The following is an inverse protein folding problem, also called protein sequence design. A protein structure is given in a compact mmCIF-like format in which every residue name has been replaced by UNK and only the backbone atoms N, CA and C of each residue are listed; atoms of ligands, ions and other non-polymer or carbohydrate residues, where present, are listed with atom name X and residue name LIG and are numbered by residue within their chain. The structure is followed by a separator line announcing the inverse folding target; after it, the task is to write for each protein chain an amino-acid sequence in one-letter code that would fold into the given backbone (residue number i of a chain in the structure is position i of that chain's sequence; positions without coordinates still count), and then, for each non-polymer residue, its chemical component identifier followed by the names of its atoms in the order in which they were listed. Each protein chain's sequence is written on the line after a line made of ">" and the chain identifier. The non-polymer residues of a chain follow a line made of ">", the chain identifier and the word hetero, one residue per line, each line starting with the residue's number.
data_IF_831229086379
#
_entry.id   IF_831229086379
#
_cell.length_a   1.000
_cell.length_b   1.000
_cell.length_c   1.000
_cell.angle_alpha   90.00
_cell.angle_beta   90.00
_cell.angle_gamma   90.00
#
_symmetry.space_group_name_H-M   'P 1'
#
loop_
_entity.id
_entity.type
_entity.pdbx_description
1 polymer ?
#
# COMPACT_ATOMS: atom_id res chain seq x y z
N UNK A 1 8.95 -14.87 -1.45
CA UNK A 1 7.74 -14.51 -0.90
C UNK A 1 7.75 -13.33 -0.41
N UNK A 2 6.78 -12.42 -0.69
CA UNK A 2 6.69 -11.18 -0.27
C UNK A 2 5.65 -11.06 0.98
N UNK A 3 5.62 -10.33 1.63
CA UNK A 3 5.21 -10.29 3.35
C UNK A 3 4.37 -8.37 3.20
N UNK A 4 3.38 -8.58 3.36
CA UNK A 4 2.09 -7.65 3.87
C UNK A 4 1.54 -8.18 5.48
N UNK A 5 1.58 -6.46 5.64
CA UNK A 5 0.72 -6.24 6.71
C UNK A 5 -0.72 -5.79 6.54
N UNK A 6 -1.70 -6.17 6.59
CA UNK A 6 -3.20 -5.56 6.35
C UNK A 6 -4.07 -5.22 7.33
N UNK A 7 -4.38 -3.67 7.76
CA UNK A 7 -4.56 -3.54 8.70
C UNK A 7 -6.34 -3.38 8.05
N UNK A 8 -7.05 -4.32 8.96
CA UNK A 8 -8.46 -4.43 8.91
C UNK A 8 -9.11 -4.99 10.25
N UNK A 9 -10.19 -4.25 10.81
CA UNK A 9 -10.87 -4.62 11.90
C UNK A 9 -11.85 -5.42 11.81
N UNK A 10 -12.45 -5.86 10.21
CA UNK A 10 -13.44 -7.12 10.07
C UNK A 10 -12.68 -8.18 9.62
N UNK A 11 -13.01 -8.82 10.94
CA UNK A 11 -12.19 -10.65 11.10
C UNK A 11 -12.66 -11.31 9.59
N UNK A 12 -13.94 -11.14 9.07
CA UNK A 12 -13.87 -11.84 7.78
C UNK A 12 -12.99 -11.42 6.94
N UNK A 13 -13.58 -10.58 6.42
CA UNK A 13 -12.71 -9.51 5.39
C UNK A 13 -11.11 -9.57 5.23
N UNK A 14 -10.38 -9.70 6.68
CA UNK A 14 -9.19 -9.93 6.72
C UNK A 14 -8.43 -11.19 6.53
N UNK A 15 -9.25 -11.92 7.09
CA UNK A 15 -9.39 -13.44 6.57
C UNK A 15 -9.49 -14.33 5.41
N UNK A 16 -10.48 -13.84 4.28
CA UNK A 16 -10.47 -13.80 3.36
C UNK A 16 -9.32 -13.13 2.47
N UNK A 17 -9.19 -11.83 2.32
CA UNK A 17 -7.95 -11.50 1.42
C UNK A 17 -6.48 -12.17 1.89
N UNK A 18 -6.43 -12.27 3.30
CA UNK A 18 -5.16 -13.04 3.92
C UNK A 18 -5.11 -14.26 3.06
N UNK A 19 -6.09 -15.26 3.28
CA UNK A 19 -6.02 -16.86 2.19
C UNK A 19 -5.79 -16.33 1.37
N UNK A 20 -6.62 -15.64 0.38
CA UNK A 20 -6.46 -15.60 -1.07
C UNK A 20 -5.33 -15.25 -1.79
N UNK A 21 -4.23 -14.04 -0.94
CA UNK A 21 -3.28 -13.44 -1.05
C UNK A 21 -2.11 -14.98 -0.98
N UNK A 22 -2.21 -15.27 0.47
CA UNK A 22 -1.10 -16.36 0.58
C UNK A 22 -1.11 -17.77 -0.30
N UNK A 23 -2.31 -18.25 -1.58
CA UNK A 23 -2.06 -18.73 -2.45
C UNK A 23 -1.77 -18.38 -3.61
N UNK A 24 -1.52 -17.10 -3.81
CA UNK A 24 -0.53 -16.08 -4.32
C UNK A 24 0.67 -15.89 -3.99
N UNK A 25 1.71 -16.78 -2.89
CA UNK A 25 3.17 -16.67 -2.16
C UNK A 25 2.52 -14.92 -1.62
N UNK A 26 2.14 -14.85 -1.25
CA UNK A 26 2.04 -13.35 -0.17
C UNK A 26 1.94 -13.91 1.22
N UNK A 27 2.39 -13.61 1.98
CA UNK A 27 1.96 -13.78 3.56
C UNK A 27 1.51 -12.82 4.03
N UNK A 28 0.77 -12.83 5.00
CA UNK A 28 0.12 -11.24 5.04
C UNK A 28 -0.20 -11.58 6.62
N UNK A 29 -0.14 -10.87 7.33
CA UNK A 29 -0.29 -10.46 8.41
C UNK A 29 -1.52 -9.57 9.33
N UNK A 30 -2.38 -10.05 9.35
CA UNK A 30 -3.80 -8.72 10.04
C UNK A 30 -3.60 -8.44 10.66
N UNK A 31 -3.91 -6.98 10.92
CA UNK A 31 -3.18 -6.21 11.98
C UNK A 31 -5.25 -5.59 12.54
N UNK A 32 -5.71 -5.70 13.26
CA UNK A 32 -7.12 -5.57 13.31
C UNK A 32 -7.48 -4.30 13.75
N UNK A 33 -6.31 -3.47 14.61
CA UNK A 33 -6.61 -2.30 14.94
C UNK A 33 -5.81 -1.47 14.59
N UNK A 34 -6.25 -0.35 14.41
CA UNK A 34 -5.61 1.03 14.34
C UNK A 34 -4.53 1.34 14.75
N UNK A 35 -4.52 1.25 15.90
CA UNK A 35 -4.02 2.38 17.12
C UNK A 35 -2.50 1.57 17.13
N UNK A 36 -2.43 -0.23 16.65
CA UNK A 36 -1.66 -0.97 17.09
C UNK A 36 -1.17 -1.01 15.45
N UNK A 37 -1.37 -0.21 14.49
CA UNK A 37 -0.84 -0.44 13.03
C UNK A 37 0.46 0.15 13.02
N UNK A 38 1.02 1.47 13.16
CA UNK A 38 2.20 1.57 13.29
C UNK A 38 3.82 0.68 13.76
N UNK A 39 3.07 0.12 15.11
CA UNK A 39 3.69 -0.55 15.50
C UNK A 39 3.79 -1.71 15.04
N UNK A 40 3.38 -2.62 14.71
CA UNK A 40 3.21 -3.56 13.94
C UNK A 40 3.63 -3.62 12.46
N UNK A 41 3.57 -2.43 11.86
CA UNK A 41 4.87 -2.18 10.64
C UNK A 41 5.55 -2.24 10.62
N UNK A 42 6.06 -1.49 11.49
CA UNK A 42 7.53 -1.21 11.93
C UNK A 42 8.49 -2.38 12.74
N UNK A 43 7.41 -3.26 13.56
CA UNK A 43 8.12 -4.27 13.50
C UNK A 43 8.60 -5.36 12.56
N UNK A 44 7.65 -5.95 11.79
CA UNK A 44 7.31 -6.71 10.98
C UNK A 44 7.90 -6.47 9.42
N UNK A 45 8.26 -5.18 9.31
CA UNK A 45 8.95 -4.44 8.20
C UNK A 45 8.34 -5.02 6.65
N UNK A 46 7.32 -4.85 6.49
CA UNK A 46 6.58 -5.88 5.48
C UNK A 46 7.08 -5.20 3.85
N UNK A 47 6.56 -6.15 3.30
CA UNK A 47 6.85 -5.55 1.85
C UNK A 47 5.99 -4.34 1.07
N UNK A 48 5.11 -4.51 2.07
CA UNK A 48 3.73 -3.58 0.95
C UNK A 48 2.88 -3.76 2.62
N UNK A 49 1.96 -2.62 3.13
CA UNK A 49 0.79 -2.15 3.66
C UNK A 49 -0.35 -2.30 2.98
N UNK A 50 -1.30 -3.01 3.55
CA UNK A 50 -2.88 -2.89 3.14
C UNK A 50 -3.36 -2.46 3.89
N UNK A 51 -4.12 -0.97 3.51
CA UNK A 51 -4.82 -0.14 4.79
C UNK A 51 -5.90 0.00 4.75
N UNK A 52 -7.09 0.02 5.54
CA UNK A 52 -8.46 0.30 5.42
C UNK A 52 -8.40 1.88 6.20
N UNK A 53 -9.44 2.80 5.45
CA UNK A 53 -9.25 3.81 5.97
C UNK A 53 -10.32 4.00 7.03
N UNK A 54 -11.19 3.61 7.38
CA UNK A 54 -12.59 3.09 8.06
C UNK A 54 -12.32 1.88 9.47
N UNK A 55 -11.49 2.45 10.23
CA UNK A 55 -10.64 1.49 11.29
C UNK A 55 -11.15 2.35 12.77
N UNK A 56 -11.60 1.42 13.57
CA UNK A 56 -11.72 2.32 15.25
C UNK A 56 -10.48 2.57 15.60
N UNK A 57 -10.86 3.52 16.26
CA UNK A 57 -9.61 4.49 17.22
C UNK A 57 -9.12 5.31 16.20
N UNK A 58 -7.79 4.82 15.28
CA UNK A 58 -7.24 5.83 14.62
C UNK A 58 -7.77 5.36 13.39
N UNK A 59 -7.91 6.05 12.32
CA UNK A 59 -8.09 6.20 10.95
C UNK A 59 -7.28 5.83 9.97
N UNK A 60 -7.55 4.76 8.98
CA UNK A 60 -6.53 4.96 7.95
C UNK A 60 -5.39 6.09 7.39
N UNK A 61 -6.01 6.79 7.16
CA UNK A 61 -5.66 8.52 6.62
C UNK A 61 -4.54 9.31 7.32
N UNK A 62 -4.95 8.87 8.66
CA UNK A 62 -4.22 9.06 9.54
C UNK A 62 -2.71 8.29 9.97
N UNK A 63 -3.04 7.06 9.37
CA UNK A 63 -1.71 5.88 9.51
C UNK A 63 -1.03 6.29 8.77
N UNK A 64 -1.77 6.51 7.43
CA UNK A 64 -0.58 6.45 6.44
C UNK A 64 -0.17 8.01 6.47
N UNK A 65 -0.56 8.57 6.81
CA UNK A 65 0.63 10.62 6.91
C UNK A 65 1.41 10.02 7.81
N UNK A 66 0.83 9.39 9.18
CA UNK A 66 2.34 9.21 10.13
C UNK A 66 3.27 8.58 10.13
N UNK A 67 2.64 7.40 9.31
CA UNK A 67 3.69 6.17 8.74
C UNK A 67 4.92 6.46 7.72
N UNK A 68 4.24 7.02 6.98
CA UNK A 68 5.15 7.87 6.19
C UNK A 68 6.48 8.25 6.20
N UNK A 69 6.53 8.84 7.26
CA UNK A 69 7.53 9.53 8.18
C UNK A 69 8.61 8.43 8.33
N UNK A 70 8.18 7.67 8.76
CA UNK A 70 9.01 6.44 9.41
C UNK A 70 8.88 5.43 8.48
N UNK A 71 8.60 4.98 7.57
CA UNK A 71 8.46 3.96 6.51
C UNK A 71 8.37 4.29 5.38
N UNK A 72 9.27 3.59 4.54
CA UNK A 72 9.01 4.44 2.76
C UNK A 72 8.70 3.24 1.93
N UNK A 73 8.17 2.22 2.57
CA UNK A 73 7.30 1.02 1.84
C UNK A 73 6.13 1.76 0.88
N UNK A 74 5.67 0.62 0.04
CA UNK A 74 4.30 1.01 -0.34
C UNK A 74 2.98 1.28 0.08
N UNK A 75 2.12 1.85 0.36
CA UNK A 75 1.21 1.99 1.29
C UNK A 75 -0.21 2.07 0.07
N UNK A 76 -0.94 1.15 0.04
CA UNK A 76 -2.17 0.68 -0.22
C UNK A 76 -3.24 0.75 0.13
N UNK A 77 -4.21 1.83 -0.20
CA UNK A 77 -5.64 1.91 1.00
C UNK A 77 -6.77 0.85 -0.27
N UNK A 78 -7.20 -0.30 0.77
CA UNK A 78 -8.08 -0.97 0.63
C UNK A 78 -9.10 -0.61 1.34
N UNK A 79 -10.33 0.02 0.75
CA UNK A 79 -11.79 0.54 1.78
C UNK A 79 -13.11 0.28 0.74
N UNK A 80 -13.80 0.34 1.35
CA UNK A 80 -15.29 0.03 1.01
C UNK A 80 -15.83 2.02 0.46
N UNK A 81 -15.03 3.11 1.15
CA UNK A 81 -15.18 4.22 0.63
C UNK A 81 -14.82 4.52 -0.77
N UNK A 82 -15.83 5.28 -1.51
CA UNK A 82 -15.74 5.37 -2.89
C UNK A 82 -16.07 7.26 -2.73
N UNK A 83 -14.95 7.55 -2.92
CA UNK A 83 -14.78 9.12 -2.78
C UNK A 83 -13.82 9.42 -3.38
N UNK A 84 -13.79 10.57 -4.18
CA UNK A 84 -12.44 11.32 -5.10
C UNK A 84 -11.67 11.84 -4.43
N UNK A 85 -12.60 12.46 -3.24
CA UNK A 85 -12.00 13.50 -2.43
C UNK A 85 -10.74 12.46 -1.47
N UNK A 86 -11.42 11.98 -0.80
CA UNK A 86 -10.48 10.91 0.02
C UNK A 86 -9.68 10.02 -1.27
N UNK A 87 -9.81 9.80 -2.26
CA UNK A 87 -9.03 9.06 -3.12
C UNK A 87 -7.28 9.80 -3.42
N UNK A 88 -7.79 11.32 -3.45
CA UNK A 88 -6.77 12.25 -3.89
C UNK A 88 -5.76 12.93 -2.63
N UNK A 89 -6.66 13.07 -1.67
CA UNK A 89 -6.06 12.84 -0.12
C UNK A 89 -5.39 11.87 0.02
N UNK A 90 -5.57 11.16 -0.10
CA UNK A 90 -4.68 9.22 0.05
C UNK A 90 -3.43 9.74 -0.97
N UNK A 91 -3.46 9.71 -1.78
CA UNK A 91 -2.18 9.65 -2.83
C UNK A 91 -1.33 11.05 -2.68
N UNK A 92 -2.08 12.01 -2.03
CA UNK A 92 -0.76 12.95 -1.38
C UNK A 92 -0.38 12.87 -0.37
N UNK A 93 -1.09 12.22 0.11
CA UNK A 93 -0.61 11.27 1.60
C UNK A 93 0.77 10.65 1.78
N UNK A 94 0.72 9.89 0.83
CA UNK A 94 1.99 8.85 -0.04
C UNK A 94 1.43 7.91 -0.50
N UNK A 95 -0.22 7.36 -0.26
CA UNK A 95 -0.27 6.16 -0.88
C UNK A 95 0.24 5.77 -2.12
N UNK A 96 0.35 4.57 -2.72
CA UNK A 96 0.31 4.61 -3.90
C UNK A 96 -0.57 4.04 -4.71
N UNK A 97 -2.00 3.44 -3.83
CA UNK A 97 -3.02 3.15 -4.49
C UNK A 97 -4.09 3.65 -3.94
N UNK A 98 -5.38 3.47 -3.99
CA UNK A 98 -6.29 3.75 -3.60
C UNK A 98 -7.37 2.41 -3.92
N UNK A 99 -8.01 1.56 -3.64
CA UNK A 99 -8.38 0.38 -4.28
C UNK A 99 -9.87 0.46 -3.36
N UNK A 100 -10.86 -0.13 -3.88
CA UNK A 100 -12.00 -0.31 -3.52
C UNK A 100 -12.41 -1.91 -3.22
N UNK A 101 -13.07 -2.12 -1.96
CA UNK A 101 -13.20 -3.56 -1.54
C UNK A 101 -13.94 -4.51 -2.20
N UNK A 102 -14.89 -3.74 -3.36
CA UNK A 102 -15.39 -4.25 -4.19
C UNK A 102 -15.02 -4.58 -5.76
N UNK A 103 -13.61 -4.42 -5.50
CA UNK A 103 -12.70 -5.00 -6.82
C UNK A 103 -12.47 -6.41 -6.58
N UNK A 104 -12.32 -6.79 -7.49
CA UNK A 104 -12.38 -8.18 -7.71
C UNK A 104 -11.01 -9.16 -7.29
N UNK A 105 -10.98 -9.94 -6.55
CA UNK A 105 -9.64 -10.32 -5.82
C UNK A 105 -8.46 -10.10 -7.25
N UNK A 106 -8.47 -10.66 -8.28
CA UNK A 106 -7.32 -11.21 -8.95
C UNK A 106 -7.19 -9.67 -9.69
N UNK A 107 -7.80 -8.55 -9.80
CA UNK A 107 -7.70 -7.07 -9.68
C UNK A 107 -6.75 -7.10 -8.21
N UNK A 108 -6.81 -6.61 -7.72
CA UNK A 108 -6.18 -6.75 -6.85
C UNK A 108 -4.86 -7.06 -6.52
N UNK A 109 -4.73 -8.57 -6.74
CA UNK A 109 -3.56 -8.95 -6.50
C UNK A 109 -2.57 -8.58 -7.67
N UNK A 110 -3.30 -8.32 -8.69
CA UNK A 110 -2.37 -7.56 -10.26
C UNK A 110 -2.02 -6.24 -9.84
N UNK A 111 -2.47 -5.54 -8.95
CA UNK A 111 -2.10 -3.79 -8.77
C UNK A 111 -1.28 -4.53 -7.21
N UNK A 112 -1.22 -5.37 -6.19
CA UNK A 112 -0.31 -5.63 -5.17
C UNK A 112 1.23 -5.41 -5.93
N UNK A 113 0.96 -6.63 -7.05
CA UNK A 113 2.25 -7.13 -7.19
C UNK A 113 2.77 -5.98 -8.33
N UNK A 114 2.12 -4.95 -8.86
CA UNK A 114 2.67 -4.18 -9.82
C UNK A 114 3.44 -2.93 -8.48
N UNK A 115 2.71 -3.19 -7.25
CA UNK A 115 3.38 -2.34 -6.57
C UNK A 115 4.40 -2.64 -5.65
N UNK A 116 4.39 -3.99 -5.70
CA UNK A 116 5.81 -4.52 -5.17
C UNK A 116 7.04 -4.19 -6.38
N UNK A 117 6.54 -4.78 -7.48
CA UNK A 117 7.70 -4.49 -8.49
C UNK A 117 7.94 -3.28 -8.75
N UNK A 118 7.75 -2.37 -8.57
CA UNK A 118 7.73 -1.01 -8.70
C UNK A 118 8.64 -0.59 -7.12
N UNK A 119 8.58 -1.16 -6.46
CA UNK A 119 8.98 -0.64 -4.96
C UNK A 119 10.59 -1.19 -5.40
N UNK A 120 10.60 -2.81 -5.60
CA UNK A 120 11.90 -3.64 -6.02
C UNK A 120 12.68 -2.30 -7.24
N UNK A 121 12.03 -2.31 -8.05
CA UNK A 121 12.82 -1.01 -9.01
C UNK A 121 12.99 -0.14 -8.57
N UNK A 122 12.43 0.78 -7.76
CA UNK A 122 12.80 1.65 -7.72
C UNK A 122 14.74 1.69 -6.53
N UNK A 123 14.50 0.46 -5.66
CA UNK A 123 15.63 -0.06 -4.84
C UNK A 123 16.63 -0.43 -5.34
N UNK A 124 16.70 -1.03 -6.38
CA UNK A 124 17.51 -1.13 -7.30
C UNK A 124 18.09 0.07 -7.99
N UNK A 125 17.03 0.92 -8.50
CA UNK A 125 17.72 2.02 -9.38
C UNK A 125 18.27 3.07 -8.56
N UNK A 126 18.07 2.83 -7.10
CA UNK A 126 18.40 4.09 -6.04
C UNK A 126 20.21 3.35 -6.32
N UNK A 127 20.22 2.45 -6.06
CA UNK A 127 21.65 1.70 -5.63
C UNK A 127 22.64 2.13 -6.85
N UNK A 128 21.87 2.04 -8.34
CA UNK A 128 22.60 2.47 -9.71
C UNK A 128 22.64 4.09 -9.68
N UNK A 129 21.82 5.16 -9.28
CA UNK A 129 21.43 6.24 -9.24
C UNK A 129 22.23 7.33 -9.56
N UNK A 130 23.51 7.02 -8.76
CA UNK A 130 24.42 8.15 -8.89
C UNK A 130 24.40 8.43 -9.97
N UNK A 131 24.47 7.62 -11.70
CA UNK A 131 24.86 7.34 -12.78
C UNK A 131 23.77 8.01 -13.22
N UNK A 132 22.88 7.95 -13.08
CA UNK A 132 21.42 8.73 -13.70
C UNK A 132 20.99 9.63 -13.70
N UNK A 133 20.52 9.93 -14.24
CA UNK A 133 19.80 11.04 -13.92
C UNK A 133 18.62 11.25 -15.06
N UNK A 134 18.39 11.30 -14.96
CA UNK A 134 17.59 11.76 -15.86
C UNK A 134 16.51 11.91 -15.42
N UNK A 135 16.05 12.51 -16.01
CA UNK A 135 14.73 12.54 -16.01
C UNK A 135 14.38 12.49 -16.89
N UNK A 136 14.08 12.02 -16.87
CA UNK A 136 13.04 12.31 -17.58
C UNK A 136 12.02 12.31 -16.69
N UNK A 137 11.96 11.83 -16.59
CA UNK A 137 11.06 12.00 -16.36
C UNK A 137 10.56 12.39 -16.59
N UNK A 138 10.38 12.95 -16.52
CA UNK A 138 9.64 13.60 -16.32
C UNK A 138 8.94 13.56 -17.31
N UNK A 139 9.36 13.29 -17.43
CA UNK A 139 8.02 13.17 -18.62
C UNK A 139 7.79 13.21 -18.74
N UNK A 140 7.42 12.79 -18.26
CA UNK A 140 6.68 12.11 -18.61
C UNK A 140 5.66 12.51 -18.85
N UNK A 141 5.42 12.30 -18.53
CA UNK A 141 5.10 12.38 -18.21
C UNK A 141 4.11 12.40 -18.20
N UNK A 142 4.30 12.43 -18.47
CA UNK A 142 4.07 12.98 -17.89
C UNK A 142 3.54 12.88 -18.10
N UNK A 143 3.30 12.33 -18.27
CA UNK A 143 2.91 12.48 -17.43
C UNK A 143 3.05 12.34 -17.55
N UNK A 144 2.62 11.91 -17.46
CA UNK A 144 2.31 12.18 -17.08
C UNK A 144 1.85 11.75 -16.57
N UNK A 145 1.96 11.82 -16.66
CA UNK A 145 1.71 11.52 -15.94
C UNK A 145 1.38 11.23 -15.57
N UNK A 146 1.99 11.25 -15.33
CA UNK A 146 1.59 10.64 -15.06
C UNK A 146 1.42 10.38 -15.05
N UNK A 147 1.66 10.38 -14.50
CA UNK A 147 1.01 9.87 -14.24
C UNK A 147 1.06 9.47 -14.13
#
# INVERSE_FOLDING_TARGET
>A
MNTIVFVEDDAEVGSLIAAYLAKHDMQVTVEPRGDQAEETILRENPDLVLLDIMLPGKDGMTICRDLRAKWSGPIVLLTSLDSDMNHILALEMGACDYILKTTPPAVLLARLRLHLRQNEQATLTKGLQETSLTPYKALHFGTLTID
#
